data_IF_574027075405
#
_entry.id   IF_574027075405
#
_cell.length_a   1.000
_cell.length_b   1.000
_cell.length_c   1.000
_cell.angle_alpha   90.00
_cell.angle_beta   90.00
_cell.angle_gamma   90.00
#
_symmetry.space_group_name_H-M   'P 1'
#
loop_
_entity.id
_entity.type
_entity.pdbx_description
1 polymer ?
#
# COMPACT_ATOMS: atom_id res chain seq x y z
N UNK A 1 -0.49 16.21 -4.20
CA UNK A 1 1.48 15.70 -4.48
C UNK A 1 1.45 14.28 -3.91
N UNK A 2 2.21 13.86 -4.33
CA UNK A 2 3.03 12.30 -4.50
C UNK A 2 3.87 12.41 -3.80
N UNK A 3 4.29 11.44 -2.53
CA UNK A 3 5.44 11.52 -1.76
C UNK A 3 5.88 10.35 -2.31
N UNK A 4 7.17 10.08 -2.67
CA UNK A 4 8.16 8.98 -2.37
C UNK A 4 9.23 8.65 -2.03
N UNK A 5 9.55 7.86 -1.49
CA UNK A 5 10.31 7.22 -0.54
C UNK A 5 10.84 5.82 -0.64
N UNK A 6 12.51 5.40 -0.72
CA UNK A 6 12.96 4.65 -1.03
C UNK A 6 13.50 3.86 0.27
N UNK A 7 12.87 2.37 0.27
CA UNK A 7 13.11 1.83 1.83
C UNK A 7 13.81 0.47 1.60
N UNK A 8 14.69 -0.42 2.21
CA UNK A 8 15.07 -1.12 2.38
C UNK A 8 14.34 -2.54 3.47
N UNK A 9 14.89 -3.58 2.54
CA UNK A 9 14.07 -4.73 3.53
C UNK A 9 14.95 -4.94 4.71
N UNK A 10 14.40 -4.97 6.10
CA UNK A 10 14.91 -5.62 7.08
C UNK A 10 15.23 -6.74 7.71
N UNK A 11 15.48 -6.89 8.93
CA UNK A 11 15.71 -8.64 9.38
C UNK A 11 13.97 -9.34 9.13
N UNK A 12 13.92 -10.53 8.67
CA UNK A 12 13.09 -11.24 9.32
C UNK A 12 11.49 -10.45 8.24
N UNK A 13 11.76 -10.00 7.16
CA UNK A 13 11.34 -9.39 5.98
C UNK A 13 10.62 -7.60 5.98
N UNK A 14 10.87 -7.30 7.23
CA UNK A 14 10.44 -6.12 7.54
C UNK A 14 10.86 -4.84 7.03
N UNK A 15 9.38 -4.06 6.35
CA UNK A 15 9.26 -2.90 5.75
C UNK A 15 9.22 -1.35 6.61
N UNK A 16 9.86 -0.74 6.63
CA UNK A 16 9.74 0.32 7.74
C UNK A 16 9.20 1.65 6.52
N UNK A 17 8.03 2.00 6.86
CA UNK A 17 7.52 3.26 6.16
C UNK A 17 8.13 4.37 6.89
N UNK A 18 8.67 5.42 6.46
CA UNK A 18 9.88 6.68 7.08
C UNK A 18 8.41 7.90 7.77
N UNK A 19 9.43 7.96 8.79
CA UNK A 19 8.46 8.51 9.75
C UNK A 19 7.83 9.97 9.28
N UNK A 20 8.22 10.49 8.30
CA UNK A 20 7.60 11.68 7.58
C UNK A 20 6.21 11.21 6.58
N UNK A 21 6.17 10.20 6.55
CA UNK A 21 5.03 9.35 5.74
C UNK A 21 4.29 8.70 6.57
N UNK A 22 4.27 8.74 8.13
CA UNK A 22 2.99 8.14 8.85
C UNK A 22 1.85 9.28 9.47
N UNK A 23 2.31 10.48 9.23
CA UNK A 23 1.08 11.51 9.59
C UNK A 23 -0.49 10.73 9.50
N UNK A 24 -0.59 9.75 8.28
CA UNK A 24 -2.24 8.78 8.28
C UNK A 24 -2.31 7.71 9.06
N UNK A 25 -1.11 7.48 9.82
CA UNK A 25 -1.35 5.99 10.45
C UNK A 25 -1.10 6.57 11.85
N UNK A 26 -2.18 5.88 12.55
CA UNK A 26 -2.55 5.68 14.11
C UNK A 26 -1.70 4.21 14.69
N UNK A 27 -1.01 4.28 16.17
CA UNK A 27 -0.83 3.56 16.66
C UNK A 27 -1.85 2.69 16.52
N UNK A 28 -1.39 1.17 16.55
CA UNK A 28 -2.48 0.04 16.58
C UNK A 28 -3.61 -0.43 15.81
N UNK A 29 -3.48 0.94 14.56
CA UNK A 29 -4.44 0.53 13.26
C UNK A 29 -3.79 -0.66 12.32
N UNK A 30 -5.23 -0.97 11.89
CA UNK A 30 -4.98 -2.40 11.32
C UNK A 30 -4.89 -1.99 9.63
N UNK A 31 -3.78 -2.96 8.85
CA UNK A 31 -3.94 -2.38 7.50
C UNK A 31 -3.93 -4.15 6.87
N UNK A 32 -4.76 -3.85 5.90
CA UNK A 32 -5.09 -4.86 5.07
C UNK A 32 -3.54 -4.80 3.98
N UNK A 33 -2.74 -6.28 3.69
CA UNK A 33 -1.92 -6.38 2.73
C UNK A 33 -2.57 -6.72 1.90
N UNK A 34 -2.10 -6.73 0.40
CA UNK A 34 -2.81 -7.42 -0.96
C UNK A 34 -1.39 -7.35 -1.64
N UNK A 35 -1.37 -8.63 -2.26
CA UNK A 35 -0.44 -9.26 -3.19
C UNK A 35 -1.15 -9.75 -4.40
N UNK A 36 -0.85 -8.52 -5.34
CA UNK A 36 -0.89 -8.69 -6.90
C UNK A 36 0.42 -8.90 -7.62
N UNK A 37 0.30 -9.99 -8.20
CA UNK A 37 1.48 -10.08 -8.83
C UNK A 37 2.96 -10.17 -8.02
N UNK A 38 4.06 -8.72 -8.85
CA UNK A 38 4.94 -8.80 -8.49
C UNK A 38 4.66 -7.67 -7.01
N UNK A 39 3.60 -7.06 -6.54
CA UNK A 39 3.24 -5.70 -5.99
C UNK A 39 2.44 -6.09 -4.79
N UNK A 40 3.05 -5.28 -3.82
CA UNK A 40 2.31 -4.97 -2.47
C UNK A 40 1.51 -3.83 -2.84
N UNK A 41 0.13 -4.03 -2.55
CA UNK A 41 -0.72 -2.96 -1.84
C UNK A 41 -0.85 -3.08 -0.67
N UNK A 42 -1.38 -1.50 0.49
CA UNK A 42 -1.36 -1.59 1.59
C UNK A 42 -2.51 -0.72 1.76
N UNK A 43 -3.53 -0.84 2.54
CA UNK A 43 -4.71 -0.08 2.59
C UNK A 43 -5.19 -0.36 4.29
N UNK A 44 -5.72 1.12 4.62
CA UNK A 44 -6.39 0.81 6.18
C UNK A 44 -7.63 0.30 6.18
N UNK A 45 -7.43 -0.41 7.08
CA UNK A 45 -9.06 -1.71 7.10
C UNK A 45 -9.79 -0.48 7.10
N UNK A 46 -9.93 0.71 7.64
CA UNK A 46 -11.11 1.56 7.81
C UNK A 46 -11.65 1.94 6.20
N UNK A 47 -10.50 2.18 5.23
CA UNK A 47 -10.63 2.47 4.29
C UNK A 47 -11.28 1.31 3.00
N UNK A 48 -11.48 -0.06 3.86
CA UNK A 48 -11.52 -1.05 2.80
C UNK A 48 -13.41 -1.45 2.88
N UNK A 49 -13.74 -0.56 3.75
CA UNK A 49 -15.72 -0.73 3.88
C UNK A 49 -16.47 -0.20 2.87
N UNK A 50 -15.62 0.63 1.98
CA UNK A 50 -16.83 1.40 1.13
C UNK A 50 -16.74 0.93 -0.14
N UNK A 51 -15.61 0.42 -0.43
CA UNK A 51 -15.69 0.28 -1.95
C UNK A 51 -14.74 -1.27 -2.39
N UNK A 52 -15.27 -2.10 -1.46
CA UNK A 52 -14.36 -3.61 -1.68
C UNK A 52 -14.05 -4.23 -3.60
N UNK A 53 -15.50 -4.02 -4.29
CA UNK A 53 -15.34 -4.51 -5.72
C UNK A 53 -14.56 -3.37 -6.59
N UNK A 54 -14.50 -2.01 -5.66
CA UNK A 54 -13.57 -0.77 -6.97
C UNK A 54 -12.23 -1.37 -7.07
N UNK A 55 -11.95 -1.26 -5.19
CA UNK A 55 -10.54 -1.58 -4.74
C UNK A 55 -10.06 -2.94 -5.30
N UNK A 56 -10.58 -4.08 -5.29
CA UNK A 56 -10.45 -5.23 -6.02
C UNK A 56 -10.05 -5.33 -7.80
N UNK A 57 -11.02 -4.45 -8.48
CA UNK A 57 -10.83 -3.66 -9.80
C UNK A 57 -9.56 -3.06 -9.72
N UNK A 58 -9.47 -1.86 -8.93
CA UNK A 58 -7.99 -1.03 -8.70
C UNK A 58 -6.45 -1.77 -9.07
N UNK A 59 -6.77 -2.73 -7.93
CA UNK A 59 -5.58 -3.67 -7.89
C UNK A 59 -5.37 -4.53 -9.21
N UNK A 60 -6.46 -4.94 -10.05
CA UNK A 60 -6.47 -5.74 -10.88
C UNK A 60 -6.18 -4.76 -12.60
N UNK A 61 -6.43 -4.00 -12.18
CA UNK A 61 -6.29 -2.53 -13.41
C UNK A 61 -5.09 -2.11 -13.16
N UNK A 62 -4.63 -1.81 -12.33
CA UNK A 62 -3.23 -0.37 -12.19
C UNK A 62 -1.88 -1.45 -12.00
N UNK A 63 -2.15 -2.81 -12.10
CA UNK A 63 -1.18 -3.49 -12.21
C UNK A 63 -0.08 -3.34 -13.94
N UNK A 64 -1.07 -2.66 -14.62
CA UNK A 64 -0.03 -2.85 -16.04
C UNK A 64 -0.05 -1.35 -16.30
N UNK A 65 -0.54 -0.37 -15.41
CA UNK A 65 -0.28 1.01 -15.58
C UNK A 65 1.11 1.91 -15.42
N UNK A 66 1.76 1.62 -15.24
CA UNK A 66 3.07 2.11 -14.42
C UNK A 66 4.61 1.68 -15.26
N UNK A 67 4.07 0.98 -16.85
CA UNK A 67 4.93 0.56 -17.35
C UNK A 67 5.31 1.50 -18.61
N UNK A 68 4.22 2.43 -18.53
CA UNK A 68 3.88 3.65 -19.54
C UNK A 68 4.65 5.16 -19.49
N UNK A 69 5.72 5.12 -18.78
CA UNK A 69 5.89 6.28 -18.38
C UNK A 69 7.38 6.08 -17.80
#
# INVERSE_FOLDING_TARGET
>A
MIDVAITKLRSKGQIVIPSEMRDNFREGEKIVIIKSEERLILKKVSDFGKNFEEDLAFAKKNGRSMAEL
#
